data_IF_611983994667
#
_entry.id   IF_611983994667
#
_cell.length_a   1.000
_cell.length_b   1.000
_cell.length_c   1.000
_cell.angle_alpha   90.00
_cell.angle_beta   90.00
_cell.angle_gamma   90.00
#
_symmetry.space_group_name_H-M   'P 1'
#
loop_
_entity.id
_entity.type
_entity.pdbx_description
1 polymer ?
#
# COMPACT_ATOMS: atom_id res chain seq x y z
N UNK A 1 1.29 -22.01 -11.30
CA UNK A 1 2.49 -21.10 -11.02
C UNK A 1 1.93 -20.39 -9.51
N UNK A 2 2.36 -21.54 -8.35
CA UNK A 2 2.53 -21.25 -6.93
C UNK A 2 3.10 -20.11 -6.67
N UNK A 3 3.00 -18.86 -6.20
CA UNK A 3 3.19 -18.14 -5.54
C UNK A 3 2.39 -17.78 -4.26
N UNK A 4 3.06 -19.09 -3.54
CA UNK A 4 3.51 -19.08 -2.02
C UNK A 4 4.26 -18.50 -1.84
N UNK A 5 3.90 -17.06 -1.31
CA UNK A 5 4.93 -16.60 0.16
C UNK A 5 4.52 -16.99 1.07
N UNK A 6 5.66 -18.45 1.21
CA UNK A 6 5.83 -19.41 2.21
C UNK A 6 7.17 -18.37 2.75
N UNK A 7 6.93 -17.32 3.07
CA UNK A 7 7.65 -17.20 4.31
C UNK A 7 6.78 -17.21 5.84
N UNK A 8 7.22 -18.49 5.98
CA UNK A 8 6.68 -19.43 7.24
C UNK A 8 7.68 -18.30 8.54
N UNK A 9 7.29 -17.30 9.06
CA UNK A 9 7.41 -17.19 9.83
C UNK A 9 6.98 -17.71 11.52
N UNK A 10 7.79 -18.40 11.49
CA UNK A 10 7.83 -19.41 12.80
C UNK A 10 7.59 -19.14 14.09
N UNK A 11 8.60 -17.67 14.60
CA UNK A 11 8.30 -17.14 15.39
C UNK A 11 7.67 -15.11 14.84
N UNK A 12 6.53 -15.05 14.53
CA UNK A 12 6.23 -13.70 14.40
C UNK A 12 5.18 -13.77 15.76
N UNK A 13 5.87 -12.84 16.56
CA UNK A 13 4.96 -11.56 17.01
C UNK A 13 4.49 -11.30 16.45
N UNK A 14 3.09 -11.23 16.28
CA UNK A 14 2.26 -10.31 15.87
C UNK A 14 1.26 -9.65 16.55
N UNK A 15 1.27 -8.38 16.54
CA UNK A 15 0.14 -7.54 17.56
C UNK A 15 -0.74 -8.68 17.19
N UNK A 16 -1.68 -8.58 18.19
CA UNK A 16 -2.99 -9.19 18.34
C UNK A 16 -4.24 -8.17 17.73
N UNK A 17 -5.18 -8.30 16.65
CA UNK A 17 -5.94 -7.70 16.37
C UNK A 17 -6.80 -6.45 17.12
N UNK A 18 -6.52 -5.47 17.32
CA UNK A 18 -6.92 -4.31 18.21
C UNK A 18 -8.54 -3.75 17.62
N UNK A 19 -9.19 -4.00 18.01
CA UNK A 19 -10.90 -4.19 17.97
C UNK A 19 -10.82 -2.23 17.91
N UNK A 20 -10.49 -1.81 18.56
CA UNK A 20 -10.36 -0.50 18.82
C UNK A 20 -10.43 0.48 17.53
N UNK A 21 -9.08 -0.07 16.85
CA UNK A 21 -8.52 0.62 15.73
C UNK A 21 -9.39 -0.11 14.59
N UNK A 22 -10.21 -1.08 13.91
CA UNK A 22 -10.57 -1.57 13.04
C UNK A 22 -12.24 -1.06 13.11
N UNK A 23 -12.78 -0.90 14.23
CA UNK A 23 -14.29 -0.97 14.38
C UNK A 23 -14.52 0.56 14.84
N UNK A 24 -13.83 1.69 15.18
CA UNK A 24 -14.11 2.75 15.39
C UNK A 24 -14.21 3.91 14.29
N UNK A 25 -14.87 4.23 13.77
CA UNK A 25 -14.97 5.26 12.72
C UNK A 25 -14.68 6.41 12.82
N UNK A 26 -13.94 6.77 13.64
CA UNK A 26 -13.23 7.72 13.86
C UNK A 26 -11.72 7.77 13.32
N UNK A 27 -10.96 6.60 13.17
CA UNK A 27 -9.57 5.81 12.77
C UNK A 27 -10.22 6.05 11.22
N UNK A 28 -10.90 5.04 10.72
CA UNK A 28 -11.07 5.45 9.21
C UNK A 28 -11.32 6.49 8.73
N UNK A 29 -11.61 7.66 9.34
CA UNK A 29 -12.18 9.46 9.35
C UNK A 29 -11.06 10.02 9.13
N UNK A 30 -10.51 9.51 9.92
CA UNK A 30 -8.93 10.39 10.07
C UNK A 30 -8.01 9.37 9.02
N UNK A 31 -7.51 8.18 8.78
CA UNK A 31 -7.47 7.96 7.65
C UNK A 31 -7.69 8.46 6.07
N UNK A 32 -8.94 8.91 6.09
CA UNK A 32 -9.39 9.07 4.74
C UNK A 32 -9.00 10.71 4.24
N UNK A 33 -8.79 11.72 5.97
CA UNK A 33 -8.31 13.09 5.98
C UNK A 33 -7.00 12.83 5.80
N UNK A 34 -6.26 12.39 6.42
CA UNK A 34 -4.86 11.77 5.92
C UNK A 34 -4.10 11.28 4.71
N UNK A 35 -5.10 10.49 3.73
CA UNK A 35 -5.08 10.46 2.47
C UNK A 35 -5.10 11.61 1.40
N UNK A 36 -5.47 12.67 1.48
CA UNK A 36 -5.28 14.31 0.56
C UNK A 36 -4.19 15.09 1.13
N UNK A 37 -3.49 14.43 2.14
CA UNK A 37 -1.98 15.06 2.42
C UNK A 37 -1.16 14.60 1.62
N UNK A 38 -1.65 12.59 1.04
CA UNK A 38 -0.24 11.93 -0.11
C UNK A 38 -0.40 12.71 -1.22
N UNK A 39 -2.07 12.46 -1.75
CA UNK A 39 -2.10 12.92 -3.12
C UNK A 39 -1.02 13.82 -3.78
N UNK A 40 -0.03 14.07 -4.54
CA UNK A 40 0.40 15.34 -5.60
C UNK A 40 -0.48 15.93 -5.75
N UNK A 41 -0.32 17.24 -5.37
CA UNK A 41 -1.42 18.39 -5.90
C UNK A 41 -1.01 18.87 -7.61
N UNK A 42 -0.10 18.37 -8.36
CA UNK A 42 0.16 18.18 -9.65
C UNK A 42 0.68 17.14 -10.31
N UNK A 43 0.38 17.49 -11.83
CA UNK A 43 1.16 16.05 -12.55
C UNK A 43 2.41 16.02 -12.56
N UNK A 44 3.17 15.22 -12.06
CA UNK A 44 4.67 14.92 -11.53
C UNK A 44 5.79 15.11 -12.55
N UNK A 45 5.14 14.41 -13.25
CA UNK A 45 5.50 13.84 -14.74
C UNK A 45 4.92 15.33 -16.16
N UNK A 46 4.51 16.18 -15.72
CA UNK A 46 4.37 17.41 -16.77
C UNK A 46 4.56 18.41 -16.17
N UNK A 47 5.03 18.85 -14.57
CA UNK A 47 6.27 19.55 -13.98
C UNK A 47 6.78 19.68 -13.93
N UNK A 48 7.50 18.40 -12.76
CA UNK A 48 8.85 18.10 -12.35
C UNK A 48 9.38 17.17 -12.63
N UNK A 49 9.44 16.28 -12.84
CA UNK A 49 10.27 15.46 -13.92
C UNK A 49 9.93 15.03 -15.08
N UNK A 50 11.36 15.59 -15.79
CA UNK A 50 11.38 16.05 -17.24
C UNK A 50 11.93 14.58 -17.70
N UNK A 51 13.34 14.14 -17.49
CA UNK A 51 14.13 13.20 -17.29
C UNK A 51 13.74 11.67 -17.66
N UNK A 52 12.68 11.08 -16.57
CA UNK A 52 12.21 10.47 -16.49
C UNK A 52 10.33 10.01 -17.00
N UNK A 53 10.40 9.04 -18.18
CA UNK A 53 9.28 8.61 -19.00
C UNK A 53 8.45 7.91 -17.64
N UNK A 54 6.90 7.61 -17.75
CA UNK A 54 6.22 7.22 -17.34
C UNK A 54 6.27 5.53 -17.19
N UNK A 55 6.63 4.89 -18.42
CA UNK A 55 6.94 3.49 -18.63
C UNK A 55 8.29 3.25 -18.06
N UNK A 56 9.05 4.34 -17.65
CA UNK A 56 10.75 3.17 -17.03
C UNK A 56 10.12 3.30 -15.43
N UNK A 57 9.27 4.03 -15.19
CA UNK A 57 8.67 3.39 -13.51
C UNK A 57 8.26 1.82 -13.87
N UNK A 58 8.46 1.36 -14.65
CA UNK A 58 7.64 -0.18 -14.50
C UNK A 58 8.91 -1.03 -14.11
N UNK A 59 10.00 -0.41 -14.96
CA UNK A 59 11.20 -1.39 -14.67
C UNK A 59 11.69 -0.82 -13.19
N UNK A 60 11.14 0.21 -12.81
CA UNK A 60 12.21 0.38 -11.58
C UNK A 60 11.10 -0.64 -10.33
N UNK A 61 9.84 -0.54 -10.59
CA UNK A 61 8.93 -1.02 -9.70
C UNK A 61 9.25 -2.69 -9.97
N UNK A 62 9.35 -3.10 -11.32
CA UNK A 62 9.55 -5.00 -11.42
C UNK A 62 10.40 -5.14 -10.80
N UNK A 63 11.76 -4.20 -10.22
CA UNK A 63 13.33 -4.86 -10.19
C UNK A 63 13.13 -4.30 -8.27
N UNK A 64 12.40 -3.56 -7.89
CA UNK A 64 12.56 -3.28 -6.59
C UNK A 64 11.23 -4.68 -6.15
N UNK A 65 10.99 -5.03 -6.86
CA UNK A 65 10.02 -6.37 -6.15
C UNK A 65 10.80 -7.82 -6.56
N UNK A 66 12.13 -7.39 -7.61
CA UNK A 66 12.89 -8.75 -7.79
C UNK A 66 14.14 -8.92 -7.08
N UNK A 67 14.73 -7.59 -6.98
CA UNK A 67 16.27 -7.53 -6.25
C UNK A 67 16.33 -7.35 -4.60
N UNK A 68 16.60 -8.55 -3.86
CA UNK A 68 16.85 -8.93 -2.54
C UNK A 68 18.37 -8.35 -2.06
N UNK A 69 19.34 -8.18 -2.66
CA UNK A 69 20.56 -7.87 -2.62
C UNK A 69 21.35 -6.94 -3.18
N UNK A 70 20.85 -5.70 -2.96
CA UNK A 70 22.09 -4.63 -3.34
C UNK A 70 21.73 -4.07 -1.96
N UNK A 71 23.03 -3.97 -1.50
CA UNK A 71 23.11 -2.99 0.52
C UNK A 71 23.74 -2.10 -0.04
N UNK A 72 24.85 -2.11 -0.46
CA UNK A 72 25.92 -1.06 -0.53
C UNK A 72 25.47 0.23 -1.43
N UNK A 73 25.20 0.08 -2.07
CA UNK A 73 24.11 1.60 -3.06
C UNK A 73 23.16 2.45 -2.46
N UNK A 74 22.29 1.88 -1.69
CA UNK A 74 21.41 2.66 -1.37
C UNK A 74 21.57 3.28 0.13
N UNK A 75 22.49 3.19 0.88
CA UNK A 75 22.83 3.94 2.03
C UNK A 75 22.66 5.25 1.71
N UNK A 76 23.35 5.58 1.00
CA UNK A 76 23.20 7.25 0.38
C UNK A 76 22.18 7.86 -0.20
N UNK A 77 21.53 6.70 -0.75
CA UNK A 77 20.40 7.27 -1.49
C UNK A 77 19.19 6.97 -0.11
N UNK A 78 19.19 6.59 0.53
CA UNK A 78 17.92 6.29 2.39
C UNK A 78 18.46 7.25 2.71
N UNK A 79 19.38 8.13 3.24
CA UNK A 79 19.81 9.28 4.25
C UNK A 79 19.43 10.34 3.13
N UNK A 80 19.40 10.16 1.50
CA UNK A 80 19.11 11.57 0.74
C UNK A 80 17.59 11.33 0.81
N UNK A 81 16.67 10.71 0.41
CA UNK A 81 15.31 10.33 0.68
C UNK A 81 14.71 10.84 1.49
N UNK A 82 15.29 10.51 3.08
CA UNK A 82 14.89 10.90 4.28
C UNK A 82 14.99 11.54 4.28
N UNK A 83 15.97 12.77 3.99
CA UNK A 83 15.99 14.04 4.19
C UNK A 83 14.93 14.96 3.01
N UNK A 84 14.66 14.35 1.90
CA UNK A 84 14.09 15.23 0.99
C UNK A 84 12.53 15.10 1.70
N UNK A 85 12.36 13.91 2.53
CA UNK A 85 10.81 13.68 3.17
C UNK A 85 10.75 13.96 4.46
N UNK A 86 11.51 14.83 5.03
CA UNK A 86 11.75 15.28 6.38
C UNK A 86 11.51 14.14 7.63
N UNK A 87 11.93 12.96 7.11
CA UNK A 87 11.57 11.90 7.83
C UNK A 87 10.28 11.25 7.80
N UNK A 88 9.34 11.89 7.39
CA UNK A 88 7.91 11.04 7.14
C UNK A 88 7.78 10.09 5.87
N UNK A 89 8.32 8.81 6.55
CA UNK A 89 8.17 7.62 5.53
C UNK A 89 6.97 7.07 5.75
N UNK A 90 5.85 7.30 7.28
CA UNK A 90 4.63 6.49 7.09
C UNK A 90 3.57 7.33 5.78
N UNK A 91 2.81 7.03 5.03
CA UNK A 91 1.76 7.11 4.45
C UNK A 91 0.90 6.24 4.21
N UNK A 92 -0.29 6.60 4.27
CA UNK A 92 -1.70 5.77 4.23
C UNK A 92 -1.85 5.23 2.77
N UNK A 93 -1.92 4.20 2.85
CA UNK A 93 -2.17 3.26 1.65
C UNK A 93 -3.37 2.81 1.74
N UNK A 94 -3.76 1.85 0.16
CA UNK A 94 -4.62 1.25 -0.01
C UNK A 94 -4.83 -0.44 0.94
N UNK A 95 -3.31 -0.94 1.47
CA UNK A 95 -4.18 -1.58 2.61
C UNK A 95 -4.32 -1.14 3.45
N UNK A 96 -4.68 0.06 4.17
CA UNK A 96 -4.36 0.23 5.74
C UNK A 96 -6.52 0.46 5.78
N UNK A 97 -7.09 0.28 4.57
CA UNK A 97 -8.47 0.22 4.51
C UNK A 97 -9.15 -1.12 4.67
N UNK A 98 -8.00 -2.45 3.89
CA UNK A 98 -8.98 -3.47 3.66
C UNK A 98 -9.57 -4.16 4.91
N UNK A 99 -8.59 -3.71 6.11
CA UNK A 99 -9.47 -4.26 7.71
C UNK A 99 -10.14 -3.65 8.13
N UNK A 100 -10.28 -2.02 7.78
CA UNK A 100 -11.58 -1.27 8.08
C UNK A 100 -12.85 -1.86 7.30
N UNK A 101 -12.62 -2.01 5.65
CA UNK A 101 -14.03 -2.44 5.23
C UNK A 101 -14.50 -4.00 5.90
N UNK A 102 -13.00 -4.76 5.66
CA UNK A 102 -13.90 -6.15 5.83
C UNK A 102 -14.34 -6.16 7.36
N UNK A 103 -14.70 -5.44 8.33
CA UNK A 103 -15.07 -5.62 9.72
C UNK A 103 -16.62 -4.85 9.48
N UNK A 104 -16.63 -4.13 8.54
CA UNK A 104 -17.93 -3.63 8.37
C UNK A 104 -19.03 -4.14 7.67
N UNK A 105 -18.39 -5.74 6.99
CA UNK A 105 -19.19 -6.65 5.86
C UNK A 105 -19.25 -7.82 6.83
N UNK A 106 -20.42 -8.62 7.02
CA UNK A 106 -20.65 -9.55 7.73
C UNK A 106 -19.77 -10.83 6.69
N UNK A 107 -19.90 -10.74 5.50
CA UNK A 107 -19.60 -12.06 4.42
C UNK A 107 -17.96 -11.96 4.47
N UNK A 108 -17.51 -11.14 5.32
CA UNK A 108 -15.80 -10.94 5.17
C UNK A 108 -15.26 -12.55 5.96
N UNK A 109 -16.40 -12.40 7.10
CA UNK A 109 -15.70 -13.83 8.02
C UNK A 109 -16.24 -14.99 7.34
N UNK A 110 -16.44 -15.29 6.14
CA UNK A 110 -17.12 -16.79 5.44
C UNK A 110 -15.61 -17.15 5.12
N UNK A 111 -14.62 -16.56 4.65
CA UNK A 111 -12.87 -16.93 3.93
C UNK A 111 -12.08 -16.12 4.28
N UNK A 112 -11.04 -16.92 4.91
CA UNK A 112 -9.67 -16.19 5.20
C UNK A 112 -9.11 -15.45 3.70
N UNK A 113 -9.65 -16.42 3.02
CA UNK A 113 -8.88 -15.57 1.90
C UNK A 113 -9.58 -14.46 1.39
N UNK A 114 -10.69 -13.98 1.93
CA UNK A 114 -11.27 -12.88 1.11
C UNK A 114 -10.09 -11.24 1.37
N UNK A 115 -9.33 -11.41 2.76
CA UNK A 115 -8.29 -10.75 3.06
C UNK A 115 -7.25 -10.84 1.96
N UNK A 116 -6.76 -11.95 1.69
CA UNK A 116 -5.50 -11.85 0.51
C UNK A 116 -6.11 -11.46 -1.09
N UNK A 117 -6.94 -11.83 -1.03
CA UNK A 117 -7.85 -11.06 -2.27
C UNK A 117 -8.14 -9.85 -2.64
N UNK A 118 -8.30 -9.21 -1.19
CA UNK A 118 -8.72 -7.72 -1.08
C UNK A 118 -6.90 -6.75 -1.25
N UNK A 119 -6.19 -7.61 -0.84
CA UNK A 119 -4.66 -7.16 -0.62
C UNK A 119 -3.87 -7.25 -2.36
N UNK A 120 -4.53 -7.95 -2.92
CA UNK A 120 -3.86 -9.08 -4.61
C UNK A 120 -4.58 -7.42 -5.25
N UNK A 121 -5.68 -7.36 -4.88
CA UNK A 121 -6.50 -6.43 -6.17
C UNK A 121 -5.92 -4.99 -5.73
N UNK A 122 -5.52 -4.64 -4.55
CA UNK A 122 -5.02 -3.13 -4.10
C UNK A 122 -3.90 -3.53 -4.44
N UNK A 123 -3.05 -4.43 -4.42
CA UNK A 123 -1.51 -4.03 -5.20
C UNK A 123 -1.43 -4.16 -6.69
N UNK A 124 -2.58 -4.55 -7.15
CA UNK A 124 -2.91 -4.45 -8.95
C UNK A 124 -3.26 -3.67 -8.69
N UNK A 125 -3.99 -2.48 -7.69
CA UNK A 125 -4.55 -1.34 -8.67
C UNK A 125 -3.33 -0.23 -8.67
N UNK A 126 -2.02 -0.35 -7.47
CA UNK A 126 -1.18 0.28 -7.36
C UNK A 126 -0.40 0.21 -9.46
N UNK A 127 -0.50 -0.82 -9.95
CA UNK A 127 0.14 -1.00 -11.26
C UNK A 127 -1.44 0.02 -12.35
N UNK A 128 -2.06 0.32 -11.98
CA UNK A 128 -3.06 1.09 -12.83
C UNK A 128 -3.40 2.57 -12.13
N UNK A 129 -4.03 3.32 -12.72
CA UNK A 129 -4.41 4.43 -12.86
C UNK A 129 -5.37 5.38 -12.01
N UNK A 130 -5.97 4.63 -10.71
CA UNK A 130 -6.71 4.87 -9.65
C UNK A 130 -6.65 5.24 -8.29
N UNK A 131 -7.59 5.94 -7.74
CA UNK A 131 -7.49 5.73 -6.44
C UNK A 131 -7.63 4.83 -5.49
N UNK A 132 -6.57 4.50 -4.49
CA UNK A 132 -6.75 3.05 -4.37
C UNK A 132 -7.69 2.52 -3.05
N UNK A 133 -8.30 3.30 -2.28
CA UNK A 133 -10.37 3.15 -1.61
C UNK A 133 -10.90 3.64 -2.26
N UNK A 134 -11.32 4.14 -3.39
CA UNK A 134 -12.37 4.35 -4.16
C UNK A 134 -12.71 2.58 -5.08
N UNK A 135 -11.58 2.35 -5.64
CA UNK A 135 -11.58 1.07 -5.81
C UNK A 135 -12.12 -0.23 -5.25
N UNK A 136 -11.31 -0.30 -3.95
CA UNK A 136 -11.49 -1.38 -2.96
C UNK A 136 -13.11 -1.26 -2.60
N UNK A 137 -13.59 -0.01 -2.22
CA UNK A 137 -15.28 -0.18 -2.12
C UNK A 137 -16.07 -0.77 -3.01
N UNK A 138 -15.22 -0.38 -4.28
CA UNK A 138 -15.94 -0.60 -5.90
C UNK A 138 -16.06 -2.05 -6.40
N UNK A 139 -14.46 -2.94 -5.96
CA UNK A 139 -14.01 -4.47 -5.95
C UNK A 139 -14.92 -5.12 -5.06
N UNK A 140 -15.27 -4.63 -3.79
CA UNK A 140 -15.21 -5.52 -2.86
C UNK A 140 -17.07 -5.47 -3.06
N UNK A 141 -17.55 -4.91 -3.50
CA UNK A 141 -19.06 -4.87 -3.92
C UNK A 141 -19.74 -5.86 -5.17
N UNK A 142 -18.70 -6.42 -5.60
CA UNK A 142 -19.52 -7.46 -6.67
C UNK A 142 -19.87 -8.50 -6.06
#
# INVERSE_FOLDING_TARGET
>A
MDLLCAERLADCRLAERDRVIFEDMRVLQNLLDLETSYIPTCNYFGTVQKDIQPFMRKVVSTWMLECYNVTLFYTNWELLVLSKLKWAVTAVTGFDYVDHVLERVEWSKESPLIRRHAHILVGLCYTGKYSSHVLLCTCLKC
#
